data_IF_149175820181
#
_entry.id   IF_149175820181
#
_cell.length_a   1.000
_cell.length_b   1.000
_cell.length_c   1.000
_cell.angle_alpha   90.00
_cell.angle_beta   90.00
_cell.angle_gamma   90.00
#
_symmetry.space_group_name_H-M   'P 1'
#
loop_
_entity.id
_entity.type
_entity.pdbx_description
1 polymer ?
#
# COMPACT_ATOMS: atom_id res chain seq x y z
N UNK A 1 7.42 -21.87 -9.34
CA UNK A 1 7.54 -20.67 -8.89
C UNK A 1 8.07 -19.51 -8.63
N UNK A 2 9.42 -20.07 -8.38
CA UNK A 2 10.71 -18.96 -8.19
C UNK A 2 11.23 -18.05 -8.81
N UNK A 3 10.91 -18.13 -10.22
CA UNK A 3 11.85 -17.61 -11.54
C UNK A 3 11.34 -16.01 -11.46
N UNK A 4 10.46 -15.64 -11.00
CA UNK A 4 9.58 -14.37 -10.87
C UNK A 4 10.31 -13.62 -9.51
N UNK A 5 11.04 -13.76 -8.51
CA UNK A 5 11.28 -13.70 -7.55
C UNK A 5 12.81 -13.15 -7.36
N UNK A 6 13.13 -11.59 -7.52
CA UNK A 6 14.78 -11.03 -7.86
C UNK A 6 15.72 -11.80 -7.13
N UNK A 7 15.03 -12.44 -5.18
CA UNK A 7 15.76 -13.57 -4.58
C UNK A 7 15.68 -14.84 -4.61
N UNK A 8 15.11 -15.12 -5.69
CA UNK A 8 14.88 -16.66 -5.71
C UNK A 8 14.38 -17.26 -4.75
N UNK A 9 13.52 -16.73 -3.67
CA UNK A 9 13.53 -17.79 -2.60
C UNK A 9 11.87 -17.46 -2.12
N UNK A 10 10.81 -17.19 -3.62
CA UNK A 10 9.86 -16.63 -3.94
C UNK A 10 8.91 -16.26 -2.85
N UNK A 11 9.52 -15.21 -1.83
CA UNK A 11 9.07 -14.26 -1.22
C UNK A 11 9.71 -12.99 -1.26
N UNK A 12 10.09 -12.76 -2.81
CA UNK A 12 10.24 -10.75 -2.91
C UNK A 12 9.32 -10.51 -3.60
N UNK A 13 8.04 -10.03 -2.68
CA UNK A 13 7.53 -8.80 -2.62
C UNK A 13 8.14 -7.34 -2.60
N UNK A 14 7.72 -6.51 -3.04
CA UNK A 14 7.97 -5.38 -3.68
C UNK A 14 7.63 -4.78 -5.02
N UNK A 15 7.78 -3.57 -5.17
CA UNK A 15 6.48 -2.86 -6.13
C UNK A 15 6.87 -2.97 -7.47
N UNK A 16 5.62 -3.30 -7.62
CA UNK A 16 5.39 -4.62 -8.63
C UNK A 16 5.17 -3.90 -10.36
N UNK A 17 3.81 -2.95 -9.42
CA UNK A 17 2.90 -1.80 -10.29
C UNK A 17 3.18 0.03 -9.48
N UNK A 18 4.36 -0.06 -8.75
CA UNK A 18 4.28 0.91 -7.98
C UNK A 18 5.61 2.02 -8.05
N UNK A 19 5.74 3.11 -7.96
CA UNK A 19 7.04 3.85 -8.05
C UNK A 19 7.05 5.16 -7.43
N UNK A 20 8.27 4.94 -6.28
CA UNK A 20 8.42 6.40 -5.77
C UNK A 20 8.90 7.56 -6.31
N UNK A 21 8.45 8.58 -6.58
CA UNK A 21 8.43 9.53 -7.28
C UNK A 21 9.61 10.30 -6.52
N UNK A 22 9.73 10.21 -5.03
CA UNK A 22 10.17 11.06 -3.96
C UNK A 22 9.75 11.54 -2.87
N UNK A 23 10.71 11.99 -1.66
CA UNK A 23 9.98 12.32 -0.60
C UNK A 23 10.05 14.17 -0.50
N UNK A 24 9.06 14.85 -0.08
CA UNK A 24 8.34 16.62 -0.83
C UNK A 24 8.57 16.42 0.68
N UNK A 25 9.28 17.96 1.82
CA UNK A 25 8.55 18.57 2.63
C UNK A 25 7.65 19.78 2.28
N UNK A 26 6.83 19.24 3.18
CA UNK A 26 5.61 19.83 3.05
C UNK A 26 5.36 20.67 4.45
N UNK A 27 5.78 21.91 4.66
CA UNK A 27 5.78 22.70 6.04
C UNK A 27 7.12 21.88 7.25
N UNK A 28 6.49 21.37 7.96
CA UNK A 28 7.60 20.24 9.00
C UNK A 28 7.18 18.97 8.56
N UNK A 29 6.67 18.66 8.01
CA UNK A 29 6.00 17.34 7.17
C UNK A 29 6.90 16.77 6.09
N UNK A 30 7.27 15.55 6.52
CA UNK A 30 7.33 14.70 5.15
C UNK A 30 6.77 13.83 4.45
N UNK A 31 6.50 13.58 3.09
CA UNK A 31 5.25 12.86 2.53
C UNK A 31 6.11 12.07 1.49
N UNK A 32 5.86 10.73 1.15
CA UNK A 32 6.68 10.25 0.40
C UNK A 32 5.29 10.19 -0.48
N UNK A 33 5.77 10.67 -2.51
CA UNK A 33 4.58 10.39 -3.36
C UNK A 33 5.15 8.81 -4.04
N UNK A 34 4.22 8.35 -4.21
CA UNK A 34 4.01 7.15 -5.42
C UNK A 34 2.86 7.15 -6.60
N UNK A 35 3.61 6.27 -6.90
CA UNK A 35 2.42 6.63 -8.63
C UNK A 35 2.20 5.10 -8.76
N UNK A 36 1.21 4.47 -8.61
CA UNK A 36 0.74 3.08 -8.87
C UNK A 36 0.17 3.15 -9.92
N UNK A 37 0.29 2.30 -10.82
CA UNK A 37 0.23 1.86 -12.45
C UNK A 37 0.58 2.45 -13.79
N UNK A 38 1.57 2.76 -12.78
CA UNK A 38 2.81 3.59 -13.72
C UNK A 38 3.82 2.67 -14.95
N UNK A 39 3.54 1.92 -15.09
CA UNK A 39 4.89 0.85 -15.81
C UNK A 39 5.15 -0.31 -15.16
N UNK A 40 5.31 -1.13 -15.80
CA UNK A 40 6.52 -2.73 -15.57
C UNK A 40 7.60 -2.34 -14.72
N UNK A 41 7.84 -2.74 -13.46
CA UNK A 41 9.18 -2.83 -12.71
C UNK A 41 9.79 -4.29 -12.51
N UNK A 42 10.88 -3.91 -12.14
CA UNK A 42 11.95 -5.16 -11.55
C UNK A 42 10.66 -6.39 -10.52
N UNK A 43 9.92 -5.53 -9.71
CA UNK A 43 9.13 -6.89 -8.75
C UNK A 43 7.71 -7.09 -9.46
N UNK A 44 7.65 -6.83 -10.76
CA UNK A 44 6.20 -6.67 -11.48
C UNK A 44 5.75 -8.44 -11.56
N UNK A 45 6.89 -9.18 -11.87
CA UNK A 45 6.40 -10.40 -12.03
C UNK A 45 6.02 -11.44 -12.74
N UNK A 46 6.00 -10.89 -13.63
CA UNK A 46 5.32 -11.31 -15.40
C UNK A 46 4.10 -10.12 -15.44
N UNK A 47 3.67 -9.86 -14.28
CA UNK A 47 2.69 -8.73 -14.63
C UNK A 47 3.33 -7.35 -15.64
N UNK A 48 2.13 -6.55 -16.25
CA UNK A 48 2.29 -5.21 -17.16
C UNK A 48 3.10 -4.02 -16.24
N UNK A 49 2.80 -4.04 -14.94
CA UNK A 49 2.68 -3.15 -13.78
C UNK A 49 2.08 -1.85 -13.80
N UNK A 50 0.68 -2.17 -14.86
CA UNK A 50 -0.62 -1.28 -14.82
C UNK A 50 -1.64 -1.32 -14.34
N UNK A 51 -2.25 -0.17 -13.71
CA UNK A 51 -3.54 -0.76 -12.79
C UNK A 51 -4.39 -0.21 -14.11
N UNK A 52 -6.22 -0.60 -13.85
CA UNK A 52 -6.82 -0.22 -14.26
C UNK A 52 -7.52 0.77 -13.92
N UNK A 53 -8.60 1.72 -14.61
CA UNK A 53 -10.00 2.93 -13.77
C UNK A 53 -10.23 2.31 -13.10
N UNK A 54 -11.25 1.09 -12.82
CA UNK A 54 -12.10 1.06 -11.76
C UNK A 54 -11.22 0.47 -10.37
N UNK A 55 -9.96 0.41 -10.49
CA UNK A 55 -9.56 0.21 -9.31
C UNK A 55 -8.91 0.94 -8.76
N UNK A 56 -8.32 1.82 -9.59
CA UNK A 56 -7.57 3.23 -9.08
C UNK A 56 -9.00 4.39 -8.69
N UNK A 57 -10.07 3.99 -9.21
CA UNK A 57 -11.18 4.83 -8.64
C UNK A 57 -11.08 3.98 -7.60
N UNK A 58 -11.87 3.37 -7.10
CA UNK A 58 -11.63 2.59 -5.75
C UNK A 58 -10.61 2.82 -4.27
N UNK A 59 -9.43 2.85 -4.89
CA UNK A 59 -8.33 3.12 -4.44
C UNK A 59 -8.52 4.75 -4.08
N UNK A 60 -8.47 5.71 -4.84
CA UNK A 60 -9.11 6.82 -4.40
C UNK A 60 -9.77 7.54 -3.77
N UNK A 61 -11.33 7.14 -4.10
CA UNK A 61 -12.03 7.30 -3.20
C UNK A 61 -12.23 6.65 -1.69
N UNK A 62 -11.67 5.23 -1.29
CA UNK A 62 -11.59 4.80 -0.35
C UNK A 62 -10.14 5.15 0.96
N UNK A 63 -9.33 5.89 0.01
CA UNK A 63 -8.18 6.27 0.77
C UNK A 63 -8.65 7.86 1.20
N UNK A 64 -9.74 8.56 0.16
CA UNK A 64 -10.16 9.95 1.18
C UNK A 64 -11.04 9.93 2.10
N UNK A 65 -12.27 8.98 1.55
CA UNK A 65 -13.18 8.72 3.07
C UNK A 65 -12.52 7.92 4.12
N UNK A 66 -11.71 6.76 4.13
CA UNK A 66 -10.72 6.50 5.57
C UNK A 66 -10.70 7.87 5.97
N UNK A 67 -9.40 8.73 5.32
CA UNK A 67 -8.84 10.27 6.26
C UNK A 67 -10.21 10.56 6.68
N UNK A 68 -11.34 10.83 5.67
CA UNK A 68 -12.51 11.69 6.46
C UNK A 68 -13.26 10.57 7.70
N UNK A 69 -13.06 9.95 7.66
CA UNK A 69 -13.96 9.33 8.69
C UNK A 69 -12.95 8.96 9.76
N UNK A 70 -11.34 9.67 9.81
CA UNK A 70 -10.64 9.35 10.89
C UNK A 70 -9.90 8.33 11.27
N UNK A 71 -9.66 7.69 10.13
CA UNK A 71 -9.27 6.38 10.30
C UNK A 71 -7.95 6.56 9.62
N UNK A 72 -6.85 6.01 10.08
CA UNK A 72 -5.38 6.23 9.52
C UNK A 72 -5.05 5.75 7.76
N UNK A 73 -4.82 6.61 6.88
CA UNK A 73 -4.32 5.77 5.78
C UNK A 73 -3.67 6.36 5.07
N UNK A 74 -2.92 6.14 3.62
CA UNK A 74 -2.55 6.71 3.03
C UNK A 74 -3.66 7.16 1.98
N UNK A 75 -2.88 8.62 1.28
CA UNK A 75 -3.91 9.62 0.92
C UNK A 75 -3.58 9.06 -0.83
N UNK A 76 -4.79 9.64 -1.13
CA UNK A 76 -4.28 9.61 -2.74
C UNK A 76 -5.14 11.34 -3.39
N UNK A 77 -3.76 11.54 -4.01
CA UNK A 77 -3.24 12.89 -4.56
C UNK A 77 -4.00 13.38 -5.78
N UNK A 78 -3.98 12.69 -6.88
CA UNK A 78 -4.66 12.68 -8.12
C UNK A 78 -4.52 11.45 -8.93
N UNK A 79 -5.63 11.50 -9.43
CA UNK A 79 -6.14 10.03 -10.61
C UNK A 79 -6.41 10.57 -12.00
N UNK A 80 -5.22 9.71 -13.19
CA UNK A 80 -5.18 9.76 -14.53
C UNK A 80 -5.23 8.58 -14.90
N UNK A 81 -6.54 9.11 -15.85
CA UNK A 81 -6.56 8.10 -16.77
C UNK A 81 -6.35 7.85 -17.85
N UNK A 82 -5.87 6.84 -18.58
CA UNK A 82 -5.26 7.03 -20.13
C UNK A 82 -6.65 7.16 -20.79
N UNK A 83 -6.39 7.53 -21.95
CA UNK A 83 -7.11 8.03 -22.87
C UNK A 83 -6.76 6.88 -24.00
N UNK A 84 -5.45 6.57 -24.36
CA UNK A 84 -5.10 5.65 -25.95
C UNK A 84 -4.74 3.81 -25.16
N UNK A 85 -4.50 4.02 -24.15
CA UNK A 85 -3.99 2.63 -23.66
C UNK A 85 -5.12 1.99 -22.70
N UNK A 86 -5.36 0.37 -23.25
CA UNK A 86 -6.17 -0.38 -22.32
C UNK A 86 -5.34 -1.61 -21.83
N UNK A 87 -5.82 -1.68 -20.98
CA UNK A 87 -4.94 -3.38 -19.84
C UNK A 87 -6.34 -4.69 -19.83
N UNK A 88 -5.62 -5.58 -20.43
CA UNK A 88 -6.61 -6.97 -20.16
C UNK A 88 -6.55 -6.99 -18.47
N UNK A 89 -7.85 -7.19 -18.17
CA UNK A 89 -8.43 -7.36 -16.82
C UNK A 89 -9.54 -8.56 -16.37
N UNK A 90 -9.51 -9.58 -16.26
CA UNK A 90 -10.83 -9.78 -15.92
C UNK A 90 -12.05 -9.28 -15.47
N UNK A 91 -13.46 -9.03 -15.56
CA UNK A 91 -14.49 -8.09 -15.70
C UNK A 91 -14.95 -8.55 -14.13
N UNK A 92 -15.53 -7.67 -13.71
CA UNK A 92 -16.52 -7.85 -12.07
C UNK A 92 -17.65 -8.06 -12.43
N UNK A 93 -18.21 -7.38 -13.74
CA UNK A 93 -19.87 -7.71 -14.42
C UNK A 93 -20.21 -9.14 -15.44
N UNK A 94 -18.83 -9.98 -15.72
CA UNK A 94 -18.73 -10.73 -16.39
C UNK A 94 -18.06 -11.92 -15.93
N UNK A 95 -18.70 -12.70 -15.19
CA UNK A 95 -18.14 -13.82 -14.16
C UNK A 95 -17.98 -14.83 -15.36
N UNK A 96 -17.17 -14.97 -16.48
CA UNK A 96 -16.95 -16.05 -17.65
C UNK A 96 -15.48 -16.35 -17.60
N UNK A 97 -14.61 -15.84 -16.59
CA UNK A 97 -13.70 -15.90 -16.39
C UNK A 97 -12.51 -15.11 -17.75
N UNK A 98 -13.29 -14.26 -18.74
CA UNK A 98 -12.39 -13.81 -19.46
C UNK A 98 -11.59 -12.76 -19.01
N UNK A 99 -10.79 -12.51 -19.84
CA UNK A 99 -9.87 -11.05 -19.82
C UNK A 99 -10.51 -10.04 -20.48
N UNK A 100 -11.08 -8.64 -20.37
CA UNK A 100 -11.78 -7.71 -20.87
C UNK A 100 -10.63 -6.52 -21.48
N UNK A 101 -11.05 -5.68 -22.13
CA UNK A 101 -10.31 -4.79 -22.67
C UNK A 101 -10.01 -3.65 -21.61
N UNK A 102 -9.44 -3.19 -20.41
CA UNK A 102 -10.05 -2.13 -19.57
C UNK A 102 -8.84 -0.63 -19.55
N UNK A 103 -9.43 0.50 -19.32
CA UNK A 103 -9.36 1.53 -18.95
C UNK A 103 -7.84 1.64 -18.28
N UNK A 104 -6.89 1.86 -18.71
CA UNK A 104 -5.53 2.38 -17.86
C UNK A 104 -5.55 3.52 -17.03
N UNK A 105 -5.11 3.51 -15.65
CA UNK A 105 -5.07 4.31 -14.86
C UNK A 105 -3.72 4.29 -14.02
N UNK A 106 -3.70 5.60 -13.91
CA UNK A 106 -2.65 5.78 -12.45
C UNK A 106 -3.27 6.40 -11.06
N UNK A 107 -3.23 6.10 -9.80
CA UNK A 107 -3.19 6.92 -8.65
C UNK A 107 -1.70 7.33 -8.11
N UNK A 108 -1.72 8.55 -7.87
CA UNK A 108 -0.76 9.24 -7.27
C UNK A 108 -1.07 9.37 -4.81
N UNK A 109 -0.25 8.14 -4.83
CA UNK A 109 -0.54 7.95 -3.71
C UNK A 109 0.71 8.72 -2.76
N UNK A 110 -0.09 9.50 -1.51
CA UNK A 110 0.75 10.02 -0.73
C UNK A 110 1.01 9.33 0.74
N UNK A 111 1.69 9.19 1.43
CA UNK A 111 2.15 8.73 3.01
C UNK A 111 3.06 9.13 3.68
N UNK A 112 3.36 9.66 5.07
CA UNK A 112 4.81 10.18 5.57
C UNK A 112 5.99 8.38 5.27
N UNK A 113 5.42 7.81 4.81
CA UNK A 113 6.31 6.57 3.96
C UNK A 113 5.42 5.41 4.14
N UNK A 114 5.80 4.55 2.63
CA UNK A 114 6.02 3.19 2.58
C UNK A 114 5.54 2.04 3.35
N UNK A 115 6.63 2.30 4.36
CA UNK A 115 6.90 0.78 4.38
C UNK A 115 5.96 0.14 5.07
N UNK A 116 6.38 -0.96 5.51
CA UNK A 116 5.46 -2.56 5.41
C UNK A 116 6.24 -3.62 6.04
N UNK A 117 5.17 -4.52 6.83
CA UNK A 117 6.33 -4.95 7.87
C UNK A 117 6.76 -6.56 7.58
N UNK A 118 6.53 -6.63 5.71
CA UNK A 118 7.42 -6.97 5.21
C UNK A 118 8.86 -6.46 4.99
N UNK A 119 8.90 -5.26 4.94
CA UNK A 119 10.35 -4.81 4.96
C UNK A 119 11.08 -5.00 6.32
N UNK A 120 10.59 -5.21 7.37
CA UNK A 120 11.65 -5.58 8.33
C UNK A 120 11.96 -6.95 8.39
N UNK A 121 11.57 -8.43 7.60
CA UNK A 121 11.87 -9.04 6.96
C UNK A 121 13.53 -9.10 6.58
N UNK A 122 13.89 -7.90 5.98
CA UNK A 122 14.92 -7.09 5.56
C UNK A 122 15.89 -6.15 6.82
N UNK A 123 16.28 -7.52 7.34
CA UNK A 123 16.52 -6.89 8.86
C UNK A 123 17.76 -5.67 8.83
N UNK A 124 18.65 -5.45 7.70
CA UNK A 124 19.38 -4.83 7.84
C UNK A 124 18.58 -2.72 7.25
N UNK A 125 17.13 -2.86 7.28
CA UNK A 125 16.69 -1.59 7.32
C UNK A 125 15.86 -1.44 8.90
N UNK A 126 15.88 -2.07 9.62
CA UNK A 126 14.98 -2.01 10.89
C UNK A 126 15.14 -0.74 11.26
N UNK A 127 17.33 -0.11 11.66
CA UNK A 127 16.75 1.06 12.46
C UNK A 127 16.64 2.30 11.48
N UNK A 128 16.68 1.74 9.96
CA UNK A 128 16.68 3.05 8.78
C UNK A 128 15.07 3.55 9.14
N UNK A 129 14.20 2.14 8.77
CA UNK A 129 12.43 2.38 9.17
C UNK A 129 12.50 3.24 10.08
N UNK A 130 12.92 2.48 11.65
CA UNK A 130 12.40 3.13 12.91
C UNK A 130 13.40 4.63 13.08
N UNK A 131 14.14 5.34 12.04
CA UNK A 131 14.63 6.74 12.08
C UNK A 131 13.26 7.59 11.90
N UNK A 132 12.34 6.61 10.28
CA UNK A 132 11.56 7.18 9.86
C UNK A 132 10.09 7.42 10.65
N UNK A 133 9.66 6.27 10.90
CA UNK A 133 7.92 6.05 11.26
C UNK A 133 8.29 6.51 12.41
N UNK A 134 9.13 6.51 13.65
CA UNK A 134 9.35 6.42 15.49
C UNK A 134 10.36 6.94 16.06
N UNK A 135 10.70 7.99 14.82
CA UNK A 135 11.49 9.10 14.96
C UNK A 135 12.28 9.34 16.38
N UNK A 136 11.05 9.53 17.54
CA UNK A 136 10.88 9.65 18.46
C UNK A 136 11.29 8.46 19.54
N UNK A 137 11.65 7.24 19.32
CA UNK A 137 12.11 6.27 20.21
C UNK A 137 13.77 6.18 20.00
N UNK A 138 14.08 6.27 21.35
CA UNK A 138 15.86 6.34 21.30
C UNK A 138 16.05 5.45 22.33
N UNK A 139 17.19 4.84 22.36
CA UNK A 139 18.02 3.78 23.17
C UNK A 139 18.85 3.30 22.48
N UNK A 140 19.23 1.85 22.90
CA UNK A 140 20.12 0.53 22.43
C UNK A 140 18.98 -0.32 21.36
N UNK A 141 19.81 -1.39 20.93
CA UNK A 141 18.72 -2.15 20.20
C UNK A 141 17.66 -3.09 20.67
N UNK A 142 18.18 -3.52 21.73
CA UNK A 142 16.86 -4.24 22.69
C UNK A 142 15.90 -3.65 22.75
N UNK A 143 16.34 -2.14 23.60
CA UNK A 143 14.97 -1.26 24.50
C UNK A 143 14.51 -0.84 22.93
N UNK A 144 14.80 -0.46 21.89
CA UNK A 144 14.43 0.27 20.24
C UNK A 144 13.26 -1.19 20.19
N UNK A 145 13.84 -1.90 19.90
CA UNK A 145 13.04 -2.95 19.16
C UNK A 145 11.49 -3.13 20.32
N UNK A 146 11.68 -3.45 21.49
CA UNK A 146 10.79 -3.12 22.50
C UNK A 146 9.90 -2.81 22.47
N UNK A 147 10.26 -0.84 22.61
CA UNK A 147 9.21 -0.04 22.25
C UNK A 147 8.85 0.20 20.99
N UNK A 148 9.39 -0.64 20.16
CA UNK A 148 8.84 -0.05 18.71
C UNK A 148 7.69 -1.38 18.71
N UNK A 149 7.84 -2.16 18.93
CA UNK A 149 6.99 -3.82 19.04
C UNK A 149 5.74 -3.36 19.86
N UNK A 150 5.85 -2.58 21.10
CA UNK A 150 5.00 -1.74 21.67
C UNK A 150 4.02 -0.90 20.64
N UNK A 151 4.40 0.08 20.48
CA UNK A 151 4.07 1.22 19.57
C UNK A 151 3.26 0.86 18.74
N UNK A 152 3.85 -0.18 18.15
CA UNK A 152 3.64 -0.71 16.46
C UNK A 152 2.31 -1.27 16.77
N UNK A 153 1.73 -2.82 17.82
CA UNK A 153 1.05 -3.32 18.54
C UNK A 153 -0.27 -2.40 18.49
N UNK A 154 -0.27 -1.29 19.44
CA UNK A 154 -1.04 -0.35 19.58
C UNK A 154 -1.59 0.38 18.50
N UNK A 155 -0.77 0.75 17.46
CA UNK A 155 -1.49 1.43 16.44
C UNK A 155 -2.37 0.46 15.28
N UNK A 156 -1.62 -0.78 14.97
CA UNK A 156 -2.33 -1.95 14.75
C UNK A 156 -3.68 -2.72 15.21
N UNK A 157 -4.07 -2.64 16.71
CA UNK A 157 -5.29 -2.52 17.49
C UNK A 157 -6.17 -1.35 17.24
N UNK A 158 -5.66 0.12 17.31
CA UNK A 158 -6.28 1.18 17.05
C UNK A 158 -6.80 1.09 15.25
N UNK A 159 -6.14 0.67 14.56
CA UNK A 159 -6.58 0.78 13.48
C UNK A 159 -7.80 -0.56 12.51
N UNK A 160 -7.54 -1.70 13.18
CA UNK A 160 -8.46 -2.53 12.98
C UNK A 160 -9.69 -2.24 13.90
N UNK A 161 -9.75 -1.88 14.88
CA UNK A 161 -11.11 -1.44 15.99
C UNK A 161 -11.48 -0.38 14.72
N UNK A 162 -10.68 0.81 14.77
CA UNK A 162 -11.42 1.25 13.44
C UNK A 162 -12.19 1.28 11.90
N UNK A 163 -11.33 0.54 11.60
CA UNK A 163 -12.09 -0.99 10.67
C UNK A 163 -13.84 -1.53 11.08
N UNK A 164 -13.22 -2.07 12.18
CA UNK A 164 -14.63 -2.95 12.52
C UNK A 164 -15.90 -1.76 12.77
N UNK A 165 -15.48 -0.64 13.41
CA UNK A 165 -16.67 0.43 13.44
C UNK A 165 -17.31 1.12 12.47
N UNK A 166 -16.47 0.69 11.23
CA UNK A 166 -17.26 1.04 9.78
C UNK A 166 -18.04 -0.05 9.09
N UNK A 167 -17.47 -1.24 9.20
CA UNK A 167 -17.72 -2.04 9.09
C UNK A 167 -16.75 -2.54 7.76
N UNK A 168 -15.55 -2.18 7.52
CA UNK A 168 -14.39 -1.88 6.64
C UNK A 168 -14.04 -3.73 6.35
N UNK A 169 -13.53 -4.35 5.59
CA UNK A 169 -13.00 -5.16 5.31
C UNK A 169 -11.73 -5.10 4.55
N UNK A 170 -10.61 -5.42 4.73
CA UNK A 170 -9.18 -5.18 3.58
C UNK A 170 -9.04 -6.12 2.84
N UNK A 171 -9.89 -7.19 3.26
CA UNK A 171 -9.51 -8.99 2.70
C UNK A 171 -8.47 -9.32 2.32
N UNK A 172 -6.88 -8.67 2.31
CA UNK A 172 -5.61 -9.19 2.06
C UNK A 172 -4.62 -8.45 2.93
N UNK A 173 -4.58 -8.85 4.19
CA UNK A 173 -3.93 -8.44 4.90
C UNK A 173 -2.63 -9.05 5.44
N UNK A 174 -2.03 -9.55 4.37
CA UNK A 174 -0.51 -9.91 4.81
C UNK A 174 0.53 -8.67 5.13
N UNK A 175 1.37 -9.57 5.72
CA UNK A 175 2.68 -8.83 5.94
C UNK A 175 3.12 -7.74 5.07
N UNK A 176 2.97 -7.86 3.41
CA UNK A 176 3.47 -6.80 2.79
C UNK A 176 2.04 -5.92 2.74
N UNK A 177 1.59 -5.95 2.91
CA UNK A 177 0.26 -5.20 3.15
C UNK A 177 -0.55 -4.12 3.96
N UNK A 178 1.08 -4.50 5.65
CA UNK A 178 0.91 -4.21 6.97
C UNK A 178 1.79 -2.71 6.63
N UNK A 179 1.21 -1.76 6.96
CA UNK A 179 1.99 -0.43 7.27
C UNK A 179 2.62 -0.11 7.78
N UNK A 180 3.82 -0.06 8.55
CA UNK A 180 4.74 -0.02 10.03
C UNK A 180 4.12 0.65 10.49
N UNK A 181 4.26 1.93 10.08
CA UNK A 181 3.06 3.48 10.52
C UNK A 181 1.56 3.10 11.06
N UNK A 182 0.83 2.13 10.45
CA UNK A 182 -0.24 1.53 11.40
C UNK A 182 -1.45 2.49 10.46
N UNK A 183 -1.34 2.54 9.26
CA UNK A 183 -2.26 3.19 8.01
C UNK A 183 -2.95 2.15 7.66
N UNK A 184 -4.01 1.96 6.90
CA UNK A 184 -4.40 1.72 5.32
C UNK A 184 -3.67 1.83 4.46
N UNK A 185 -3.36 0.92 3.91
CA UNK A 185 -2.89 0.88 2.03
C UNK A 185 -3.07 -0.34 1.90
N UNK A 186 -3.22 0.02 0.37
CA UNK A 186 -2.74 -0.76 -0.91
C UNK A 186 -4.87 -1.28 -0.79
N UNK A 187 -5.31 -0.89 -1.64
CA UNK A 187 -6.71 -0.76 -1.41
C UNK A 187 -7.03 -1.34 -2.31
N UNK A 188 -7.22 -3.21 -2.65
CA UNK A 188 -7.57 -4.05 -3.39
C UNK A 188 -8.89 -4.79 -3.56
N UNK A 189 -9.53 -5.91 -3.18
CA UNK A 189 -10.23 -6.76 -2.90
C UNK A 189 -11.12 -5.91 -1.50
N UNK A 190 -11.12 -5.01 -1.41
CA UNK A 190 -11.57 -4.59 -0.04
C UNK A 190 -13.17 -4.47 -0.01
N UNK A 191 -13.87 -4.67 1.01
CA UNK A 191 -15.85 -4.52 1.38
C UNK A 191 -16.13 -3.69 2.42
N UNK A 192 -16.75 -2.98 2.42
CA UNK A 192 -17.90 -2.71 3.40
C UNK A 192 -18.98 -3.45 3.49
N UNK A 193 -19.34 -3.94 5.09
CA UNK A 193 -20.42 -4.60 5.36
C UNK A 193 -21.74 -3.49 4.66
N UNK A 194 -22.40 -4.41 3.76
CA UNK A 194 -23.80 -3.90 3.33
C UNK A 194 -24.70 -3.92 4.83
N UNK A 195 -25.85 -3.74 4.51
CA UNK A 195 -27.30 -4.34 5.25
C UNK A 195 -27.82 -5.22 4.18
#
# INVERSE_FOLDING_TARGET
MTSNCPFNNGNGYGDGSAISIGHFKINHNIYELQLKGAGKRSFARGGDGRTVLRSSIREYLVSEAMFSLGIPTTRALSLYCCVSEKVKRQSYKEDDGKEHNNIAAIVCRVSPSFYRVGHLELLSLFKYIIRIEYSHLKGNIKSLVIDFLQEASHKFAKLVSKWQSVGYIQSNMNSDNASIGGRTIDYGPFGFMGV
#
